data_IF_548766262352
#
_entry.id   IF_548766262352
#
_cell.length_a   1.000
_cell.length_b   1.000
_cell.length_c   1.000
_cell.angle_alpha   90.00
_cell.angle_beta   90.00
_cell.angle_gamma   90.00
#
_symmetry.space_group_name_H-M   'P 1'
#
loop_
_entity.id
_entity.type
_entity.pdbx_description
1 polymer ?
#
# COMPACT_ATOMS: atom_id res chain seq x y z
N UNK A 1 -24.09 -16.59 55.73
CA UNK A 1 -24.24 -16.02 54.46
C UNK A 1 -22.98 -15.35 53.64
N UNK A 2 -22.61 -16.12 52.66
CA UNK A 2 -21.44 -15.80 51.87
C UNK A 2 -22.39 -14.60 50.48
N UNK A 3 -22.24 -13.33 50.78
CA UNK A 3 -22.08 -12.60 49.37
C UNK A 3 -21.42 -12.97 48.27
N UNK A 4 -21.72 -12.94 47.19
CA UNK A 4 -21.05 -13.23 45.89
C UNK A 4 -21.11 -11.70 45.48
N UNK A 5 -19.81 -11.22 45.09
CA UNK A 5 -20.18 -10.01 44.67
C UNK A 5 -19.61 -10.29 42.72
N UNK A 6 -20.42 -10.39 42.10
CA UNK A 6 -19.78 -10.08 40.87
C UNK A 6 -18.86 -9.05 39.93
N UNK A 7 -18.02 -9.83 39.33
CA UNK A 7 -17.55 -9.34 37.48
C UNK A 7 -17.45 -7.96 37.68
N UNK A 8 -16.54 -7.12 37.49
CA UNK A 8 -16.25 -5.90 36.75
C UNK A 8 -15.15 -6.15 35.62
N UNK A 9 -14.97 -6.91 34.73
CA UNK A 9 -14.38 -6.73 33.76
C UNK A 9 -14.65 -5.76 32.84
N UNK A 10 -13.19 -4.76 33.35
CA UNK A 10 -13.25 -3.40 32.44
C UNK A 10 -12.63 -3.58 31.10
N UNK A 11 -13.07 -4.24 30.24
CA UNK A 11 -12.62 -4.38 28.52
C UNK A 11 -12.72 -2.64 28.35
N UNK A 12 -11.17 -3.01 28.32
CA UNK A 12 -10.76 -1.04 27.77
C UNK A 12 -10.44 -1.55 26.30
N UNK A 13 -11.52 -1.15 25.28
CA UNK A 13 -11.63 -1.26 23.94
C UNK A 13 -10.79 -0.02 23.51
N UNK A 14 -9.58 0.20 23.22
CA UNK A 14 -8.66 1.07 22.74
C UNK A 14 -9.14 1.50 21.26
N UNK A 15 -10.44 2.17 21.16
CA UNK A 15 -10.59 3.00 19.74
C UNK A 15 -9.58 3.83 19.27
N UNK A 16 -8.38 3.14 18.69
CA UNK A 16 -7.41 3.96 17.66
C UNK A 16 -7.85 4.26 16.89
N UNK A 17 -8.41 5.88 16.80
CA UNK A 17 -9.34 6.94 16.17
C UNK A 17 -7.55 6.94 15.22
N UNK A 18 -7.76 6.59 13.99
CA UNK A 18 -6.30 6.40 13.08
C UNK A 18 -7.01 7.31 12.41
N UNK A 19 -6.96 8.83 12.84
CA UNK A 19 -6.88 10.10 11.81
C UNK A 19 -6.32 10.05 10.45
N UNK A 20 -6.87 9.80 9.43
CA UNK A 20 -5.95 9.84 8.13
C UNK A 20 -4.78 11.08 7.84
N UNK A 21 -3.85 10.86 8.89
CA UNK A 21 -2.51 11.77 7.91
C UNK A 21 -2.73 11.76 6.73
N UNK A 22 -2.92 12.76 5.72
CA UNK A 22 -2.10 12.42 4.44
C UNK A 22 -0.39 12.39 4.69
N UNK A 23 0.03 11.15 4.23
CA UNK A 23 1.04 11.27 3.92
C UNK A 23 1.76 11.49 2.96
N UNK A 24 2.47 12.75 2.63
CA UNK A 24 3.17 12.86 1.35
C UNK A 24 4.09 11.69 1.31
N UNK A 25 4.77 12.03 0.33
CA UNK A 25 6.29 10.74 0.26
C UNK A 25 7.51 11.07 1.46
N UNK A 26 7.16 11.25 2.68
CA UNK A 26 8.19 11.44 3.83
C UNK A 26 7.44 10.63 4.78
N UNK A 27 7.94 9.37 4.68
CA UNK A 27 7.98 8.58 5.87
C UNK A 27 6.32 7.89 6.20
N UNK A 28 6.08 6.90 5.51
CA UNK A 28 5.10 6.34 5.71
C UNK A 28 4.66 5.37 7.46
N UNK A 29 4.11 5.77 8.27
CA UNK A 29 3.41 5.01 9.51
C UNK A 29 3.94 3.81 9.64
N UNK A 30 4.98 3.11 10.02
CA UNK A 30 5.12 1.80 10.26
C UNK A 30 4.76 1.70 11.61
N UNK A 31 4.41 0.16 12.43
CA UNK A 31 4.20 0.04 13.74
C UNK A 31 4.26 -1.51 13.84
N UNK A 32 4.50 -2.24 14.95
CA UNK A 32 4.44 -3.31 15.36
C UNK A 32 5.50 -4.49 14.57
N UNK A 33 7.01 -3.76 14.16
CA UNK A 33 7.85 -4.64 13.56
C UNK A 33 7.47 -5.09 12.30
N UNK A 34 6.61 -4.25 11.90
CA UNK A 34 7.10 -3.88 10.16
C UNK A 34 7.81 -2.95 9.66
N UNK A 35 8.66 -2.73 8.65
CA UNK A 35 9.46 -1.99 7.94
C UNK A 35 9.04 -1.02 6.28
N UNK A 36 9.55 0.14 6.32
CA UNK A 36 9.37 0.81 4.62
C UNK A 36 10.68 1.36 4.53
N UNK A 37 10.58 0.91 2.84
CA UNK A 37 12.11 1.41 2.26
C UNK A 37 11.16 2.11 1.24
N UNK A 38 11.88 3.77 1.05
CA UNK A 38 11.76 4.26 -0.35
C UNK A 38 12.52 3.86 -0.93
N UNK A 39 12.34 3.81 -2.72
CA UNK A 39 13.39 3.87 -3.31
C UNK A 39 13.63 5.12 -4.05
N UNK A 40 14.68 5.62 -4.49
CA UNK A 40 14.83 6.78 -5.21
C UNK A 40 15.45 6.13 -6.52
N UNK A 41 15.00 6.97 -7.83
CA UNK A 41 15.04 6.34 -9.03
C UNK A 41 16.71 6.01 -9.32
N UNK A 42 17.27 5.21 -10.29
CA UNK A 42 18.12 5.12 -10.16
C UNK A 42 19.16 3.88 -9.63
N UNK A 43 18.71 4.31 -7.73
CA UNK A 43 19.18 3.11 -6.93
C UNK A 43 18.77 2.23 -6.58
N UNK A 44 19.58 1.29 -5.67
CA UNK A 44 19.53 -0.38 -6.01
C UNK A 44 19.06 -0.42 -4.03
N UNK A 45 18.23 -0.51 -3.95
CA UNK A 45 17.68 -1.08 -2.40
C UNK A 45 18.40 -2.50 -2.12
N UNK A 46 19.04 -2.68 -0.91
CA UNK A 46 18.76 -4.25 -0.28
C UNK A 46 18.56 -4.40 0.89
N UNK A 47 17.41 -4.24 1.01
CA UNK A 47 16.97 -3.89 2.77
C UNK A 47 15.81 -5.03 2.97
N UNK A 48 15.12 -5.98 1.77
CA UNK A 48 14.18 -7.26 1.96
C UNK A 48 14.27 -8.29 0.66
N UNK A 49 14.16 -9.18 1.19
CA UNK A 49 13.50 -10.66 1.16
C UNK A 49 12.55 -10.30 -0.28
N UNK A 50 12.32 -9.60 -1.46
CA UNK A 50 10.88 -9.41 -2.00
C UNK A 50 10.83 -10.72 -2.57
N UNK A 51 11.38 -11.95 -3.06
CA UNK A 51 11.58 -12.89 -3.79
C UNK A 51 11.01 -14.39 -2.82
N UNK A 52 11.33 -13.99 -1.54
CA UNK A 52 10.94 -15.46 -0.69
C UNK A 52 11.70 -16.49 -0.42
N UNK A 53 13.19 -16.39 -0.90
CA UNK A 53 14.08 -16.93 -1.15
C UNK A 53 15.16 -16.66 -0.11
N UNK A 54 15.10 -16.20 0.90
CA UNK A 54 15.59 -16.14 2.32
C UNK A 54 16.94 -15.11 2.25
N UNK A 55 17.02 -14.66 1.08
CA UNK A 55 18.60 -13.37 0.63
C UNK A 55 17.83 -11.98 0.34
N UNK A 56 18.37 -11.28 0.14
CA UNK A 56 17.78 -9.80 0.21
C UNK A 56 18.04 -9.57 -1.41
N UNK A 57 17.06 -8.90 -1.72
CA UNK A 57 17.21 -8.57 -3.18
C UNK A 57 17.38 -7.50 -3.42
N UNK A 58 18.30 -7.00 -5.12
CA UNK A 58 18.56 -6.30 -5.41
C UNK A 58 17.19 -5.06 -6.55
N UNK A 59 16.52 -4.38 -5.44
CA UNK A 59 15.46 -3.60 -5.53
C UNK A 59 15.72 -2.12 -6.62
N UNK A 60 15.58 -2.28 -7.65
CA UNK A 60 15.91 -0.68 -9.03
C UNK A 60 14.60 -0.70 -9.30
N UNK A 61 14.57 0.70 -9.53
CA UNK A 61 13.79 1.33 -10.59
C UNK A 61 14.47 2.63 -11.58
N UNK A 62 13.55 2.68 -12.52
CA UNK A 62 14.10 3.80 -13.22
C UNK A 62 12.64 4.17 -13.82
N UNK A 63 12.51 5.70 -13.82
CA UNK A 63 11.94 6.43 -14.57
C UNK A 63 11.96 7.30 -15.39
N UNK A 64 12.19 7.20 -16.87
CA UNK A 64 12.88 7.79 -18.23
C UNK A 64 11.59 8.07 -18.96
N UNK A 65 11.73 9.12 -20.22
CA UNK A 65 10.82 9.33 -20.98
C UNK A 65 9.18 8.57 -20.45
N UNK A 66 8.75 8.89 -19.60
CA UNK A 66 7.79 8.90 -19.25
C UNK A 66 7.33 6.39 -19.07
N UNK A 67 8.50 6.51 -18.77
CA UNK A 67 7.91 4.99 -18.83
C UNK A 67 8.79 4.87 -17.16
N UNK A 68 8.46 4.05 -16.34
CA UNK A 68 8.65 3.30 -15.01
C UNK A 68 8.88 1.73 -15.16
N UNK A 69 10.22 1.52 -15.15
CA UNK A 69 10.38 -0.02 -15.22
C UNK A 69 11.25 -0.28 -13.93
N UNK A 70 10.75 -1.38 -13.11
CA UNK A 70 11.02 -1.84 -12.22
C UNK A 70 11.97 -3.43 -12.14
N UNK A 71 13.08 -3.54 -11.61
CA UNK A 71 14.17 -4.19 -11.54
C UNK A 71 14.14 -5.40 -10.59
N UNK A 72 14.54 -6.35 -10.17
CA UNK A 72 14.87 -7.46 -9.40
C UNK A 72 15.60 -8.22 -9.32
N UNK A 73 16.99 -8.41 -9.34
CA UNK A 73 18.00 -9.05 -9.33
C UNK A 73 18.27 -8.59 -10.71
N UNK A 74 18.38 -7.74 -11.07
CA UNK A 74 19.01 -7.07 -12.63
C UNK A 74 18.34 -7.35 -13.92
N UNK A 75 17.09 -8.05 -13.08
CA UNK A 75 16.18 -8.90 -14.17
C UNK A 75 14.65 -8.11 -14.20
N UNK A 76 13.67 -7.17 -14.83
CA UNK A 76 12.90 -6.68 -15.55
C UNK A 76 11.88 -7.54 -14.98
N UNK A 77 10.73 -6.59 -13.91
CA UNK A 77 9.91 -7.50 -13.55
C UNK A 77 8.52 -6.76 -13.35
N UNK A 78 8.55 -5.65 -13.54
CA UNK A 78 7.70 -4.95 -13.88
C UNK A 78 7.31 -3.31 -14.74
N UNK A 79 6.99 -2.98 -15.37
CA UNK A 79 6.69 -1.98 -16.45
C UNK A 79 5.74 -1.27 -16.04
N UNK A 80 5.66 0.26 -16.55
CA UNK A 80 4.19 1.16 -16.76
C UNK A 80 4.86 2.12 -18.06
N UNK A 81 3.96 1.62 -19.28
CA UNK A 81 4.59 3.22 -19.96
C UNK A 81 3.62 3.83 -20.14
N UNK A 82 3.53 5.53 -20.30
CA UNK A 82 2.50 6.07 -20.62
C UNK A 82 2.23 6.90 -19.45
N UNK A 83 3.07 6.43 -18.20
CA UNK A 83 3.32 7.39 -17.12
C UNK A 83 3.16 9.12 -17.02
N UNK A 84 2.73 9.82 -16.61
CA UNK A 84 2.52 11.06 -16.64
C UNK A 84 3.84 11.74 -15.68
N UNK A 85 3.79 11.12 -14.45
CA UNK A 85 4.61 10.94 -13.44
C UNK A 85 4.48 10.00 -12.16
N UNK A 86 5.70 9.69 -11.62
CA UNK A 86 5.93 8.75 -10.97
C UNK A 86 5.76 9.54 -9.30
N UNK A 87 5.18 9.54 -8.41
CA UNK A 87 4.87 9.85 -7.08
C UNK A 87 5.61 8.84 -6.05
N UNK A 88 5.81 7.84 -6.36
CA UNK A 88 7.09 6.92 -5.14
C UNK A 88 7.22 5.32 -5.90
N UNK A 89 8.26 5.20 -5.71
CA UNK A 89 7.84 3.43 -5.44
C UNK A 89 9.13 2.93 -4.21
N UNK A 90 8.57 1.88 -3.80
CA UNK A 90 9.08 1.76 -2.47
C UNK A 90 8.54 -0.10 -2.12
N UNK A 91 9.67 -0.37 -1.43
CA UNK A 91 9.37 -2.00 -1.27
C UNK A 91 9.36 -1.64 0.75
N UNK A 92 7.90 -2.64 0.99
CA UNK A 92 8.16 -2.64 2.45
C UNK A 92 7.92 -4.44 2.83
N UNK A 93 8.25 -4.20 4.10
CA UNK A 93 8.20 -5.83 4.87
C UNK A 93 7.62 -6.00 6.26
N UNK A 94 6.42 -6.71 5.99
CA UNK A 94 5.38 -7.17 6.94
C UNK A 94 5.73 -7.82 8.52
N UNK A 95 5.75 -8.11 9.31
CA UNK A 95 5.91 -8.43 10.98
C UNK A 95 6.20 -10.08 10.49
N UNK A 96 5.42 -10.53 9.57
CA UNK A 96 5.91 -12.32 9.44
C UNK A 96 6.92 -12.31 8.19
N UNK A 97 7.40 -11.21 8.11
CA UNK A 97 8.74 -11.60 7.21
C UNK A 97 8.98 -11.02 5.98
N UNK A 98 7.58 -10.95 5.38
CA UNK A 98 6.93 -11.02 3.88
C UNK A 98 6.59 -9.50 3.51
N UNK A 99 7.66 -9.35 1.95
CA UNK A 99 7.75 -8.27 1.76
C UNK A 99 7.27 -8.45 0.23
N UNK A 100 6.70 -7.02 0.16
CA UNK A 100 6.06 -6.48 -1.42
C UNK A 100 6.46 -5.11 -1.85
N UNK A 101 6.37 -4.70 -3.22
CA UNK A 101 7.08 -3.68 -3.78
C UNK A 101 5.47 -2.74 -3.38
N UNK A 102 5.35 -1.70 -3.09
CA UNK A 102 4.48 -0.40 -3.44
C UNK A 102 4.66 0.66 -4.78
N UNK A 103 3.97 1.10 -5.96
CA UNK A 103 4.04 1.91 -6.44
C UNK A 103 2.99 3.06 -6.83
N UNK A 104 3.07 4.43 -6.30
CA UNK A 104 2.15 4.84 -7.02
C UNK A 104 2.57 5.78 -8.12
N UNK A 105 1.29 6.25 -9.38
CA UNK A 105 1.86 6.74 -10.02
C UNK A 105 0.44 7.54 -11.07
N UNK A 106 0.86 8.36 -11.44
CA UNK A 106 -0.16 8.78 -12.63
C UNK A 106 0.01 8.76 -13.90
N UNK A 107 -0.92 8.44 -14.54
CA UNK A 107 -0.92 8.24 -16.01
C UNK A 107 -1.10 9.31 -17.04
N UNK A 108 -0.49 8.73 -18.37
CA UNK A 108 -0.73 10.31 -19.14
C UNK A 108 -2.31 10.93 -19.23
N UNK A 109 -3.18 10.42 -18.87
CA UNK A 109 -4.84 10.65 -18.40
C UNK A 109 -5.05 11.84 -16.61
N UNK A 110 -4.00 11.70 -16.40
CA UNK A 110 -4.31 12.25 -15.19
C UNK A 110 -4.80 11.37 -14.14
N UNK A 111 -4.59 10.13 -14.31
CA UNK A 111 -5.44 9.28 -13.77
C UNK A 111 -4.52 7.95 -12.58
N UNK A 112 -5.19 8.04 -11.51
CA UNK A 112 -4.17 7.18 -11.09
C UNK A 112 -3.88 5.55 -11.29
N UNK A 113 -2.74 5.59 -11.36
CA UNK A 113 -2.41 4.06 -11.50
C UNK A 113 -0.74 3.56 -10.44
N UNK A 114 -0.76 1.87 -10.58
CA UNK A 114 -0.16 1.53 -9.44
C UNK A 114 -1.09 0.43 -8.09
N UNK A 115 -0.23 0.17 -7.50
CA UNK A 115 -0.60 -0.62 -6.58
C UNK A 115 0.41 -1.09 -5.56
N UNK A 116 -0.03 -2.43 -5.40
CA UNK A 116 1.31 -2.85 -4.28
C UNK A 116 1.13 -4.37 -4.78
N UNK A 117 2.05 -4.79 -5.37
CA UNK A 117 2.65 -6.25 -5.82
C UNK A 117 3.66 -6.82 -4.91
N UNK A 118 3.20 -8.41 -5.21
CA UNK A 118 3.92 -10.02 -5.29
C UNK A 118 4.57 -10.18 -6.68
N UNK A 119 5.99 -10.22 -5.64
CA UNK A 119 6.57 -11.30 -6.63
C UNK A 119 6.54 -13.00 -6.70
N UNK A 120 5.96 -13.32 -8.02
CA UNK A 120 6.07 -14.57 -8.44
C UNK A 120 6.47 -14.53 -9.56
N UNK A 121 7.00 -16.21 -9.41
CA UNK A 121 7.56 -16.72 -10.62
C UNK A 121 8.51 -15.64 -11.58
N UNK A 122 9.09 -14.87 -11.11
CA UNK A 122 9.85 -13.50 -11.84
C UNK A 122 9.73 -12.43 -12.41
N UNK A 123 8.17 -12.13 -11.95
CA UNK A 123 7.31 -11.11 -12.01
C UNK A 123 6.75 -10.62 -11.05
N UNK A 124 6.61 -9.13 -10.80
CA UNK A 124 5.99 -8.71 -9.86
C UNK A 124 4.52 -8.60 -10.44
N UNK A 125 3.59 -9.64 -9.04
CA UNK A 125 1.72 -9.36 -9.69
C UNK A 125 1.43 -8.34 -8.80
N UNK A 126 0.29 -7.71 -9.31
CA UNK A 126 -0.29 -6.54 -8.26
C UNK A 126 -1.41 -7.61 -7.75
N UNK A 127 -1.47 -7.04 -6.73
CA UNK A 127 -2.56 -7.89 -5.20
C UNK A 127 -3.12 -6.67 -5.02
N UNK A 128 -3.13 -5.57 -4.68
CA UNK A 128 -3.90 -3.99 -4.49
C UNK A 128 -3.98 -3.39 -5.66
N UNK A 129 -4.68 -3.15 -5.91
CA UNK A 129 -5.33 -1.86 -7.10
C UNK A 129 -5.76 -0.73 -6.60
N UNK A 130 -4.46 0.31 -5.97
CA UNK A 130 -4.88 1.51 -5.51
C UNK A 130 -6.22 2.54 -6.15
N UNK A 131 -6.76 2.57 -7.93
CA UNK A 131 -7.48 2.56 -8.34
C UNK A 131 -8.83 1.94 -8.38
N UNK A 132 -8.62 0.61 -8.18
CA UNK A 132 -10.12 -0.48 -8.03
C UNK A 132 -10.89 0.03 -6.20
N UNK A 133 -10.00 1.09 -5.57
CA UNK A 133 -11.11 1.47 -4.47
C UNK A 133 -12.03 2.74 -4.81
N UNK A 134 -12.25 3.07 -6.26
CA UNK A 134 -12.86 3.43 -6.55
C UNK A 134 -14.41 3.40 -7.16
N UNK A 135 -13.94 1.88 -7.45
CA UNK A 135 -14.91 0.87 -8.27
C UNK A 135 -16.10 0.71 -7.33
N UNK A 136 -16.32 1.17 -5.75
CA UNK A 136 -17.69 0.77 -5.11
C UNK A 136 -18.05 2.61 -5.05
N UNK A 137 -17.50 3.45 -5.85
CA UNK A 137 -18.17 5.09 -5.91
C UNK A 137 -18.62 5.81 -7.29
N UNK A 138 -19.64 5.25 -7.69
CA UNK A 138 -20.68 5.62 -9.62
C UNK A 138 -19.82 6.84 -9.99
N UNK A 139 -18.97 7.21 -10.94
CA UNK A 139 -18.55 7.91 -11.51
C UNK A 139 -17.39 8.82 -10.80
N UNK A 140 -16.72 7.59 -9.86
CA UNK A 140 -15.39 8.61 -9.14
C UNK A 140 -14.22 7.89 -10.23
N UNK A 141 -13.60 8.84 -10.43
CA UNK A 141 -12.35 8.59 -10.89
C UNK A 141 -10.87 9.10 -10.08
N UNK A 142 -10.56 7.72 -9.64
CA UNK A 142 -9.15 8.07 -8.88
C UNK A 142 -7.88 8.83 -9.45
N UNK A 143 -7.34 9.84 -9.00
CA UNK A 143 -6.43 10.97 -9.07
C UNK A 143 -5.04 10.92 -8.15
N UNK A 144 -5.54 9.93 -7.54
CA UNK A 144 -4.13 9.52 -6.53
C UNK A 144 -4.17 8.89 -5.63
N UNK A 145 -3.17 8.13 -4.97
CA UNK A 145 -3.63 6.98 -3.79
C UNK A 145 -2.48 6.39 -4.03
N UNK A 146 -2.06 5.62 -2.61
CA UNK A 146 -1.44 5.21 -2.12
C UNK A 146 -0.92 4.60 -0.52
N UNK A 147 0.18 4.21 -0.20
CA UNK A 147 0.29 3.34 1.27
C UNK A 147 0.14 4.46 2.27
N UNK A 148 -0.52 4.51 3.39
CA UNK A 148 -0.80 4.78 4.32
C UNK A 148 -0.23 4.87 5.35
N UNK A 149 -0.32 3.38 5.65
CA UNK A 149 0.46 2.92 7.03
C UNK A 149 1.02 1.81 6.93
N UNK A 150 1.42 0.86 7.74
CA UNK A 150 1.48 -0.86 8.03
C UNK A 150 2.07 -1.03 9.34
N UNK A 151 0.83 -1.73 9.72
CA UNK A 151 0.75 -2.07 11.34
C UNK A 151 0.77 -3.71 11.37
N UNK A 152 1.96 -4.16 11.79
CA UNK A 152 2.13 -6.33 11.88
C UNK A 152 2.22 -6.55 10.14
N UNK A 153 0.91 -7.28 10.40
CA UNK A 153 0.91 -8.00 8.94
C UNK A 153 -0.57 -6.76 7.55
N UNK A 154 -0.93 -5.88 8.42
CA UNK A 154 -2.22 -4.95 7.89
C UNK A 154 -1.30 -3.62 6.98
N UNK A 155 -1.94 -3.51 6.18
CA UNK A 155 -1.10 -2.68 4.89
C UNK A 155 -2.86 -1.20 5.01
N UNK A 156 -2.28 -0.14 5.25
CA UNK A 156 -3.27 0.30 5.02
C UNK A 156 -3.15 1.24 4.05
N UNK A 157 -4.31 1.61 2.74
CA UNK A 157 -4.05 2.25 1.28
C UNK A 157 -5.40 3.39 1.86
N UNK A 158 -4.86 4.45 0.55
CA UNK A 158 -6.05 5.14 0.34
C UNK A 158 -5.75 5.47 -1.21
N UNK A 159 -6.96 6.20 -1.92
CA UNK A 159 -7.10 6.67 -3.18
C UNK A 159 -7.35 8.29 -2.87
N UNK A 160 -7.58 9.49 -3.35
CA UNK A 160 -8.38 10.17 -4.14
C UNK A 160 -9.06 10.38 -5.24
N UNK A 161 -10.38 10.56 -5.25
CA UNK A 161 -10.89 10.22 -6.28
C UNK A 161 -11.68 11.77 -7.02
N UNK A 162 -11.86 12.46 -7.70
CA UNK A 162 -12.95 13.17 -7.98
C UNK A 162 -14.14 12.79 -8.36
N UNK A 163 -15.44 13.20 -8.06
CA UNK A 163 -16.94 12.63 -8.27
C UNK A 163 -17.57 14.18 -8.64
N UNK A 164 -18.21 14.42 -9.55
CA UNK A 164 -18.95 15.59 -10.09
C UNK A 164 -17.93 16.85 -9.60
N UNK A 165 -18.25 17.98 -8.72
CA UNK A 165 -17.94 18.90 -8.08
C UNK A 165 -16.80 18.42 -6.84
N UNK A 166 -17.36 17.85 -6.25
CA UNK A 166 -16.58 16.85 -5.01
C UNK A 166 -15.11 15.99 -5.02
N UNK A 167 -14.43 15.75 -3.75
CA UNK A 167 -13.42 15.02 -3.84
C UNK A 167 -13.67 13.82 -2.62
N UNK A 168 -13.43 12.39 -3.17
CA UNK A 168 -13.37 11.76 -2.25
C UNK A 168 -12.11 11.10 -1.24
N UNK A 169 -12.13 10.61 -0.13
CA UNK A 169 -10.96 10.41 -0.03
C UNK A 169 -11.22 8.73 0.71
N UNK A 170 -11.12 8.12 -0.04
CA UNK A 170 -11.41 6.24 -0.07
C UNK A 170 -9.98 5.94 0.44
N UNK A 171 -10.12 4.85 1.48
CA UNK A 171 -9.06 3.92 2.12
C UNK A 171 -9.63 2.80 2.71
N UNK A 172 -8.99 2.22 2.51
CA UNK A 172 -9.53 0.50 2.90
C UNK A 172 -7.56 -0.46 3.50
N UNK A 173 -8.21 -1.43 4.54
CA UNK A 173 -7.24 -2.34 4.89
C UNK A 173 -7.04 -3.21 4.19
N UNK A 174 -5.82 -4.28 4.70
CA UNK A 174 -5.69 -5.47 3.51
C UNK A 174 -4.58 -5.81 4.50
N UNK A 175 -5.25 -6.92 5.21
CA UNK A 175 -4.23 -8.38 5.73
C UNK A 175 -3.35 -9.29 5.00
N UNK A 176 -2.28 -9.70 5.12
CA UNK A 176 -1.59 -10.57 4.93
C UNK A 176 -2.71 -11.93 5.59
N UNK A 177 -3.06 -13.11 4.18
CA UNK A 177 -3.75 -14.42 4.55
C UNK A 177 -3.82 -15.01 3.45
N UNK A 178 -3.56 -16.09 3.88
CA UNK A 178 -3.51 -16.87 2.41
C UNK A 178 -2.40 -16.68 1.74
N UNK A 179 -1.36 -16.42 2.11
CA UNK A 179 0.07 -16.50 0.73
C UNK A 179 -0.17 -14.81 0.63
N UNK A 180 -0.88 -13.87 0.90
CA UNK A 180 -1.23 -12.77 0.12
C UNK A 180 -1.92 -11.94 0.81
N UNK A 181 -2.11 -10.27 0.57
CA UNK A 181 -2.79 -9.52 0.85
C UNK A 181 -4.53 -9.31 0.35
N UNK A 182 -5.28 -9.26 1.77
CA UNK A 182 -6.77 -9.64 1.03
C UNK A 182 -7.17 -8.50 1.83
N UNK A 183 -8.17 -7.37 1.35
CA UNK A 183 -9.20 -6.79 1.61
C UNK A 183 -9.84 -7.18 3.04
N UNK A 184 -9.76 -6.62 4.18
CA UNK A 184 -10.69 -6.09 5.07
C UNK A 184 -11.80 -5.71 4.59
N UNK A 185 -13.08 -6.64 4.89
CA UNK A 185 -14.22 -5.88 4.82
C UNK A 185 -15.27 -5.05 5.07
N UNK A 186 -15.29 -4.60 6.15
CA UNK A 186 -15.17 -3.65 7.49
C UNK A 186 -14.48 -2.07 7.50
N UNK A 187 -13.51 -2.45 6.71
CA UNK A 187 -12.58 -1.01 6.79
C UNK A 187 -12.58 -0.41 5.36
N UNK A 188 -13.35 -0.64 5.05
CA UNK A 188 -13.56 0.17 4.24
C UNK A 188 -14.07 1.48 4.10
N UNK A 189 -13.40 3.20 4.19
CA UNK A 189 -14.13 4.04 4.50
C UNK A 189 -14.10 5.08 3.39
N UNK A 190 -14.96 5.80 3.21
CA UNK A 190 -15.38 6.70 2.05
C UNK A 190 -15.61 8.47 2.87
N UNK A 191 -14.78 9.40 2.64
CA UNK A 191 -15.50 10.86 3.25
C UNK A 191 -14.96 11.72 1.79
N UNK A 192 -16.21 12.93 1.95
CA UNK A 192 -16.15 13.58 1.56
C UNK A 192 -15.70 15.32 1.95
N UNK A 193 -15.04 15.94 0.69
CA UNK A 193 -14.78 17.27 1.44
C UNK A 193 -14.58 18.26 -0.32
#
# INVERSE_FOLDING_TARGET
>A
MPFAIVLAGVLAIALVVFAPKAAYAGDIATSGGAKYYGIESGKVCKKVDLTGNKKKDKVKYTFKSKKLTVYVNGKKSLTFSKAKYCNYVSVFKLKNGKAFLAVSLVNKKGLLDGGVYQYKSGKLKKVIDFAALTKSQKGAKSTFGGLASIDKNTVHVYCEAKQGKSYLNISRDYTYKSKTLKPVKKSLQVSRW
#
